data_IF_155261716636
#
_entry.id   IF_155261716636
#
_cell.length_a   1.000
_cell.length_b   1.000
_cell.length_c   1.000
_cell.angle_alpha   90.00
_cell.angle_beta   90.00
_cell.angle_gamma   90.00
#
_symmetry.space_group_name_H-M   'P 1'
#
loop_
_entity.id
_entity.type
_entity.pdbx_description
1 polymer ?
#
# COMPACT_ATOMS: atom_id res chain seq x y z
N UNK A 1 -23.67 0.52 12.73
CA UNK A 1 -23.07 -0.94 12.12
C UNK A 1 -21.65 -1.03 12.69
N UNK A 2 -21.36 -1.18 13.97
CA UNK A 2 -19.88 -1.42 14.17
C UNK A 2 -19.59 -2.68 13.59
N UNK A 3 -19.17 -2.56 12.43
CA UNK A 3 -18.09 -4.06 11.84
C UNK A 3 -16.62 -3.77 12.61
N UNK A 4 -16.90 -4.90 13.75
CA UNK A 4 -15.59 -5.54 14.70
C UNK A 4 -14.52 -5.77 13.50
N UNK A 5 -13.67 -4.91 13.45
CA UNK A 5 -12.95 -5.05 12.84
C UNK A 5 -11.97 -6.45 12.84
N UNK A 6 -12.02 -7.24 12.31
CA UNK A 6 -11.31 -9.00 12.77
C UNK A 6 -9.69 -8.79 12.39
N UNK A 7 -9.13 -9.28 12.92
CA UNK A 7 -7.13 -9.61 12.63
C UNK A 7 -7.47 -10.04 11.20
N UNK A 8 -8.53 -11.51 11.26
CA UNK A 8 -8.08 -12.30 9.92
C UNK A 8 -8.65 -11.23 9.05
N UNK A 9 -9.16 -10.38 8.31
CA UNK A 9 -9.37 -9.61 7.10
C UNK A 9 -8.27 -8.53 7.52
N UNK A 10 -7.86 -8.11 8.19
CA UNK A 10 -6.01 -7.04 8.22
C UNK A 10 -5.63 -8.11 7.85
N UNK A 11 -5.00 -9.58 8.59
CA UNK A 11 -3.72 -10.27 7.35
C UNK A 11 -4.40 -10.49 5.97
N UNK A 12 -5.62 -10.80 5.81
CA UNK A 12 -5.97 -11.04 4.34
C UNK A 12 -5.71 -9.54 4.11
N UNK A 13 -6.05 -8.49 4.07
CA UNK A 13 -5.84 -7.15 3.18
C UNK A 13 -3.95 -7.28 3.20
N UNK A 14 -3.32 -7.13 3.92
CA UNK A 14 -1.66 -7.18 3.90
C UNK A 14 -1.17 -8.52 3.19
N UNK A 15 -1.88 -10.06 3.43
CA UNK A 15 -1.49 -10.59 1.94
C UNK A 15 -1.69 -10.51 1.31
N UNK A 16 -2.71 -9.92 0.45
CA UNK A 16 -3.47 -9.77 -1.02
C UNK A 16 -2.15 -8.66 -1.33
N UNK A 17 -2.04 -7.50 -0.77
CA UNK A 17 -1.41 -6.05 -0.98
C UNK A 17 0.19 -6.74 -1.67
N UNK A 18 0.53 -8.04 -0.41
CA UNK A 18 2.05 -8.40 -1.14
C UNK A 18 1.82 -9.39 -1.97
N UNK A 19 0.51 -10.03 -2.29
CA UNK A 19 0.81 -10.73 -3.26
C UNK A 19 1.02 -10.04 -4.85
N UNK A 20 0.06 -9.06 -4.28
CA UNK A 20 -0.45 -7.65 -5.90
C UNK A 20 0.94 -7.28 -6.10
N UNK A 21 2.05 -6.63 -4.78
CA UNK A 21 3.00 -6.49 -5.25
C UNK A 21 4.17 -7.17 -5.49
N UNK A 22 4.16 -8.55 -5.89
CA UNK A 22 4.78 -9.50 -6.32
C UNK A 22 4.62 -9.32 -7.67
N UNK A 23 3.22 -9.41 -8.07
CA UNK A 23 3.21 -9.31 -9.62
C UNK A 23 3.35 -8.10 -10.64
N UNK A 24 3.84 -7.09 -10.04
CA UNK A 24 4.20 -5.99 -11.32
C UNK A 24 5.12 -6.00 -11.74
N UNK A 25 5.47 -5.38 -12.78
CA UNK A 25 6.27 -5.34 -14.03
C UNK A 25 7.81 -4.81 -13.54
N UNK A 26 8.01 -4.13 -12.71
CA UNK A 26 8.88 -2.92 -12.26
C UNK A 26 9.88 -4.24 -11.36
N UNK A 27 11.11 -4.35 -10.97
CA UNK A 27 11.74 -4.86 -10.06
C UNK A 27 11.80 -3.81 -8.51
N UNK A 28 12.14 -3.19 -8.99
CA UNK A 28 12.30 -1.89 -7.68
C UNK A 28 11.00 -1.27 -7.33
N UNK A 29 10.07 -1.31 -8.13
CA UNK A 29 8.70 -1.50 -8.11
C UNK A 29 7.58 -2.29 -6.89
N UNK A 30 8.34 -3.76 -7.03
CA UNK A 30 8.44 -5.11 -6.39
C UNK A 30 8.85 -4.98 -4.41
N UNK A 31 10.08 -4.47 -4.63
CA UNK A 31 10.96 -3.72 -3.75
C UNK A 31 10.42 -3.09 -2.43
N UNK A 32 10.39 -1.90 -3.56
CA UNK A 32 9.67 -1.00 -3.16
C UNK A 32 8.05 -1.01 -2.23
N UNK A 33 7.25 -1.94 -2.83
CA UNK A 33 5.89 -1.73 -2.48
C UNK A 33 5.79 -3.08 -1.23
N UNK A 34 6.72 -3.70 -1.49
CA UNK A 34 6.78 -4.99 -0.84
C UNK A 34 7.31 -4.44 0.93
N UNK A 35 8.54 -3.34 1.24
CA UNK A 35 8.88 -2.78 1.81
C UNK A 35 8.02 -1.69 2.68
N UNK A 36 7.26 -0.75 2.22
CA UNK A 36 6.89 0.04 2.14
C UNK A 36 5.18 -0.63 3.08
N UNK A 37 4.67 -1.78 1.93
CA UNK A 37 3.52 -2.58 2.78
C UNK A 37 4.15 -2.79 4.33
N UNK A 38 5.25 -4.25 4.58
CA UNK A 38 5.23 -4.23 5.91
C UNK A 38 5.46 -3.04 6.92
N UNK A 39 6.30 -1.88 6.25
CA UNK A 39 6.33 -0.74 7.15
C UNK A 39 5.59 -0.06 7.62
N UNK A 40 4.14 0.02 6.53
CA UNK A 40 3.01 0.45 7.29
C UNK A 40 1.97 -0.25 7.89
N UNK A 41 2.04 -1.34 7.78
CA UNK A 41 1.25 -2.14 8.73
C UNK A 41 2.50 -2.74 10.25
N UNK A 42 3.29 -2.73 10.15
CA UNK A 42 3.75 -2.66 11.30
C UNK A 42 3.73 -1.53 11.99
N UNK A 43 3.88 -0.20 11.43
CA UNK A 43 3.38 1.11 12.27
C UNK A 43 2.48 1.11 12.86
N UNK A 44 0.96 0.35 12.37
CA UNK A 44 0.06 0.75 13.20
C UNK A 44 -0.42 -0.76 13.84
N UNK A 45 0.93 -1.41 14.15
CA UNK A 45 0.01 -2.72 14.57
C UNK A 45 -0.60 -2.98 16.04
N UNK A 46 -0.32 -1.63 16.87
CA UNK A 46 -0.47 -1.57 18.04
C UNK A 46 -1.36 -0.17 18.40
N UNK A 47 -1.98 0.02 17.18
CA UNK A 47 -2.83 1.67 17.42
C UNK A 47 -4.41 0.99 17.93
N UNK A 48 -5.10 1.87 18.88
CA UNK A 48 -5.88 1.62 19.30
C UNK A 48 -7.27 2.68 19.59
N UNK A 49 -6.78 3.51 18.36
CA UNK A 49 -7.49 4.59 17.89
C UNK A 49 -8.56 3.67 16.70
N UNK A 50 -10.53 3.72 17.10
CA UNK A 50 -10.74 2.78 16.15
C UNK A 50 -11.03 4.16 14.96
N UNK A 51 -11.04 5.35 14.77
CA UNK A 51 -10.89 6.28 13.67
C UNK A 51 -9.90 5.91 12.92
N UNK A 52 -8.57 6.28 13.48
CA UNK A 52 -7.48 5.91 12.95
C UNK A 52 -7.52 4.45 12.25
N UNK A 53 -7.66 3.26 12.56
CA UNK A 53 -7.45 2.27 12.24
C UNK A 53 -8.92 2.26 11.17
N UNK A 54 -9.86 2.53 11.10
CA UNK A 54 -10.57 2.70 10.10
C UNK A 54 -10.04 3.62 8.60
N UNK A 55 -9.42 4.71 8.94
CA UNK A 55 -8.78 5.17 8.00
C UNK A 55 -7.48 4.59 6.88
N UNK A 56 -6.79 3.93 7.83
CA UNK A 56 -5.73 3.07 7.74
C UNK A 56 -6.11 1.96 7.14
N UNK A 57 -6.85 1.24 7.12
CA UNK A 57 -7.72 0.21 6.01
C UNK A 57 -8.07 0.32 5.08
N UNK A 58 -8.89 1.24 5.23
CA UNK A 58 -9.32 2.24 4.10
C UNK A 58 -8.26 2.99 3.04
N UNK A 59 -7.31 3.74 3.33
CA UNK A 59 -5.82 4.02 3.03
C UNK A 59 -5.45 2.45 1.98
N UNK A 60 -5.33 1.21 3.09
CA UNK A 60 -4.77 0.08 2.82
C UNK A 60 -5.71 -0.69 1.27
N UNK A 61 -6.69 -0.85 1.18
CA UNK A 61 -7.64 -1.13 0.20
C UNK A 61 -7.97 -0.39 -0.72
N UNK A 62 -7.32 1.36 -1.13
CA UNK A 62 -7.41 1.81 -1.87
C UNK A 62 -6.11 1.33 -2.89
N UNK A 63 -4.82 1.24 -1.77
CA UNK A 63 -3.58 0.85 -2.29
C UNK A 63 -3.62 -0.98 -2.82
N UNK A 64 -4.50 -1.66 -2.31
CA UNK A 64 -5.05 -2.84 -2.96
C UNK A 64 -4.98 -2.64 -4.75
N UNK A 65 -6.57 -1.74 -4.43
CA UNK A 65 -7.50 -1.32 -5.90
C UNK A 65 -6.15 -0.82 -6.69
N UNK A 66 -5.21 -0.33 -6.43
CA UNK A 66 -4.39 0.20 -7.33
C UNK A 66 -3.19 -0.58 -7.65
N UNK A 67 -2.69 -1.11 -7.25
CA UNK A 67 -2.24 -2.41 -7.48
C UNK A 67 -2.73 -3.33 -8.07
N UNK A 68 -3.76 -3.61 -7.95
CA UNK A 68 -4.90 -5.18 -9.08
C UNK A 68 -5.08 -4.05 -10.63
N UNK A 69 -5.17 -2.90 -10.20
CA UNK A 69 -5.18 -1.81 -11.87
C UNK A 69 -3.72 -1.65 -12.16
N UNK A 70 -2.84 -1.38 -11.82
CA UNK A 70 -1.60 -1.53 -12.31
C UNK A 70 -1.46 -2.70 -12.56
N UNK A 71 -1.31 -4.15 -12.26
CA UNK A 71 -0.93 -5.03 -12.94
C UNK A 71 -1.99 -5.45 -13.81
N UNK A 72 -3.01 -4.97 -14.01
CA UNK A 72 -3.72 -4.95 -15.60
C UNK A 72 -2.97 -3.77 -16.74
N UNK A 73 -2.27 -3.12 -16.31
CA UNK A 73 -1.90 -1.81 -17.47
C UNK A 73 -2.54 -0.99 -17.54
N UNK A 74 -3.39 -0.51 -16.37
CA UNK A 74 -3.99 0.65 -16.58
C UNK A 74 -3.02 1.86 -16.14
N UNK A 75 -2.60 2.49 -17.30
CA UNK A 75 -1.95 3.64 -17.37
C UNK A 75 -1.66 4.81 -15.87
N UNK A 76 -2.74 4.73 -15.48
CA UNK A 76 -2.98 6.17 -14.65
C UNK A 76 -2.54 5.14 -13.22
N UNK A 77 -2.62 3.94 -12.81
CA UNK A 77 -2.37 3.43 -11.70
C UNK A 77 -0.63 2.50 -12.24
N UNK A 78 -0.57 2.37 -12.95
CA UNK A 78 1.27 2.39 -13.38
C UNK A 78 1.72 3.29 -13.38
N UNK A 79 1.42 4.17 -13.51
CA UNK A 79 2.35 6.00 -13.70
C UNK A 79 2.37 6.18 -12.06
N UNK A 80 1.30 6.02 -11.02
CA UNK A 80 1.41 6.76 -9.86
C UNK A 80 1.91 5.75 -9.20
N UNK A 81 2.11 4.28 -9.22
CA UNK A 81 3.23 3.80 -8.72
C UNK A 81 4.73 3.97 -8.90
N UNK A 82 5.08 4.19 -10.11
CA UNK A 82 6.59 4.25 -10.58
C UNK A 82 6.82 5.85 -10.05
N UNK A 83 6.13 6.29 -10.08
CA UNK A 83 6.24 7.88 -9.67
C UNK A 83 6.74 8.21 -7.92
N UNK A 84 6.06 6.95 -7.05
CA UNK A 84 6.28 6.78 -6.13
C UNK A 84 7.28 6.45 -5.74
N UNK A 85 7.83 4.98 -6.64
CA UNK A 85 9.00 4.19 -6.22
C UNK A 85 10.26 4.59 -6.69
N UNK A 86 10.22 5.83 -8.10
CA UNK A 86 11.20 6.25 -8.21
C UNK A 86 11.38 7.98 -7.69
N UNK A 87 10.62 8.00 -6.32
CA UNK A 87 10.65 9.67 -5.33
C UNK A 87 10.27 10.52 -6.84
N UNK A 88 9.38 10.65 -7.64
CA UNK A 88 8.84 11.72 -8.15
C UNK A 88 7.98 12.30 -7.94
N UNK A 89 7.42 11.67 -7.18
CA UNK A 89 6.20 11.96 -5.93
C UNK A 89 6.37 11.21 -4.50
N UNK A 90 5.41 12.05 -3.76
CA UNK A 90 5.86 11.82 -2.19
C UNK A 90 6.84 11.95 -1.51
N UNK A 91 6.10 11.44 -0.54
CA UNK A 91 7.74 11.84 0.70
C UNK A 91 8.97 11.85 0.07
N UNK A 92 9.08 10.62 -0.09
CA UNK A 92 11.02 10.24 -1.26
C UNK A 92 11.17 11.26 -2.02
N UNK A 93 10.26 11.87 -3.01
CA UNK A 93 10.21 13.44 -3.42
C UNK A 93 11.21 14.18 -2.47
N UNK A 94 10.40 14.79 -1.06
CA UNK A 94 10.97 15.31 -0.73
C UNK A 94 12.09 15.27 -0.17
N UNK A 95 12.59 13.96 0.25
CA UNK A 95 14.07 13.67 0.90
C UNK A 95 14.98 13.63 -0.71
N UNK A 96 14.51 13.78 -1.81
CA UNK A 96 15.81 13.43 -2.45
C UNK A 96 16.12 15.10 -2.92
N UNK A 97 15.02 15.92 -2.83
CA UNK A 97 15.14 17.39 -2.80
C UNK A 97 15.56 18.49 -1.73
N UNK A 98 16.10 17.96 -0.85
CA UNK A 98 17.12 18.36 0.41
C UNK A 98 18.50 18.35 -0.02
#
# INVERSE_FOLDING_TARGET
>A
MDKVIRRQQILSLYRNILKESSKFFDDNAKIFLKNRTRKRFKEYKDETDETRIVNKLADAHQALNRLKRANVFDVKSVTRILELTYGRRGPMRHQLLK
#
